data_IF_456426074326
#
_entry.id   IF_456426074326
#
_cell.length_a   1.000
_cell.length_b   1.000
_cell.length_c   1.000
_cell.angle_alpha   90.00
_cell.angle_beta   90.00
_cell.angle_gamma   90.00
#
_symmetry.space_group_name_H-M   'P 1'
#
loop_
_entity.id
_entity.type
_entity.pdbx_description
1 polymer ?
#
# COMPACT_ATOMS: atom_id res chain seq x y z
N UNK A 1 -36.98 24.57 -7.66
CA UNK A 1 -36.24 25.19 -6.39
C UNK A 1 -35.84 23.40 -5.09
N UNK A 2 -35.24 23.09 -5.56
CA UNK A 2 -34.34 21.69 -4.85
C UNK A 2 -35.22 21.99 -3.34
N UNK A 3 -35.57 21.27 -2.72
CA UNK A 3 -35.80 20.90 -0.93
C UNK A 3 -34.24 21.06 -0.08
N UNK A 4 -33.69 21.54 0.57
CA UNK A 4 -32.29 21.02 1.08
C UNK A 4 -32.64 19.92 2.22
N UNK A 5 -32.29 18.92 1.50
CA UNK A 5 -32.93 17.32 2.84
C UNK A 5 -32.57 17.98 4.54
N UNK A 6 -33.65 17.69 5.28
CA UNK A 6 -33.69 18.19 6.59
C UNK A 6 -32.11 17.21 7.44
N UNK A 7 -31.66 18.07 7.85
CA UNK A 7 -30.96 17.58 8.86
C UNK A 7 -31.15 17.04 10.43
N UNK A 8 -31.05 15.92 10.87
CA UNK A 8 -31.91 15.52 11.61
C UNK A 8 -31.35 16.11 13.19
N UNK A 9 -32.65 16.24 13.96
CA UNK A 9 -32.36 17.28 15.14
C UNK A 9 -31.50 16.17 16.32
N UNK A 10 -31.52 15.13 16.30
CA UNK A 10 -30.77 14.33 17.30
C UNK A 10 -29.81 13.62 16.33
N UNK A 11 -28.76 13.03 17.22
CA UNK A 11 -27.54 12.10 16.32
C UNK A 11 -28.83 11.15 15.83
N UNK A 12 -28.18 10.61 14.67
CA UNK A 12 -28.91 9.21 13.69
C UNK A 12 -28.49 8.56 12.75
N UNK A 13 -28.57 7.46 12.68
CA UNK A 13 -27.83 6.73 11.49
C UNK A 13 -28.73 7.24 10.30
N UNK A 14 -28.65 7.64 9.14
CA UNK A 14 -29.16 8.02 8.05
C UNK A 14 -29.06 7.29 6.62
N UNK A 15 -29.98 7.16 5.99
CA UNK A 15 -29.90 6.61 4.45
C UNK A 15 -29.35 7.85 3.67
N UNK A 16 -28.20 8.13 3.69
CA UNK A 16 -27.75 9.04 2.43
C UNK A 16 -28.04 9.21 1.43
N UNK A 17 -28.80 10.04 0.53
CA UNK A 17 -28.90 9.08 -1.03
C UNK A 17 -27.69 10.21 -1.54
N UNK A 18 -27.46 9.77 -2.94
CA UNK A 18 -26.33 11.12 -3.72
C UNK A 18 -27.07 12.55 -4.05
N UNK A 19 -28.08 12.57 -3.82
CA UNK A 19 -28.87 13.68 -4.03
C UNK A 19 -28.66 14.57 -2.90
N UNK A 20 -29.20 13.38 -1.64
CA UNK A 20 -29.06 14.72 -0.17
C UNK A 20 -27.49 14.83 0.01
N UNK A 21 -26.70 14.06 -0.57
CA UNK A 21 -25.03 14.45 -0.72
C UNK A 21 -24.56 15.58 -1.27
N UNK A 22 -25.30 15.77 -2.81
CA UNK A 22 -25.01 16.50 -3.21
C UNK A 22 -25.41 17.67 -2.43
N UNK A 23 -26.99 18.00 -2.58
CA UNK A 23 -27.52 18.77 -1.60
C UNK A 23 -26.91 19.41 -0.14
N UNK A 24 -26.61 18.55 0.82
CA UNK A 24 -25.72 19.16 1.82
C UNK A 24 -24.14 19.73 1.13
N UNK A 25 -23.87 19.40 0.19
CA UNK A 25 -22.51 20.11 -0.26
C UNK A 25 -22.40 21.23 -1.06
N UNK A 26 -23.55 21.47 -1.40
CA UNK A 26 -24.09 22.44 -2.25
C UNK A 26 -24.30 23.74 -1.25
N UNK A 27 -25.37 23.50 -0.02
CA UNK A 27 -26.03 24.52 0.47
C UNK A 27 -25.56 24.43 2.13
N UNK A 28 -25.08 23.93 2.39
CA UNK A 28 -24.32 23.46 4.15
C UNK A 28 -22.43 23.38 4.23
N UNK A 29 -21.77 23.19 2.94
CA UNK A 29 -20.16 22.93 2.97
C UNK A 29 -19.52 24.65 2.70
N UNK A 30 -18.92 25.53 3.90
CA UNK A 30 -18.79 26.43 4.24
C UNK A 30 -17.27 26.37 3.24
N UNK A 31 -16.98 27.18 2.49
CA UNK A 31 -15.58 28.00 1.68
C UNK A 31 -14.20 27.22 2.64
N UNK A 32 -14.60 27.76 4.39
CA UNK A 32 -13.00 27.44 4.95
C UNK A 32 -13.16 26.04 5.10
N UNK A 33 -13.80 25.05 4.65
CA UNK A 33 -13.44 23.55 5.00
C UNK A 33 -12.06 23.36 3.86
N UNK A 34 -11.45 22.59 4.81
CA UNK A 34 -9.98 21.75 4.07
C UNK A 34 -10.43 21.65 2.74
N UNK A 35 -9.22 21.90 2.08
CA UNK A 35 -9.28 21.75 0.40
C UNK A 35 -10.03 20.16 -0.09
N UNK A 36 -10.89 19.93 -0.72
CA UNK A 36 -10.98 18.58 -1.01
C UNK A 36 -9.83 17.76 -1.48
N UNK A 37 -9.77 16.45 -1.14
CA UNK A 37 -8.70 15.61 -1.82
C UNK A 37 -9.75 14.50 -2.51
N UNK A 38 -9.40 15.04 -3.70
CA UNK A 38 -10.07 13.82 -5.06
C UNK A 38 -9.91 12.39 -4.59
N UNK A 39 -8.26 12.08 -4.70
CA UNK A 39 -7.97 10.55 -4.30
C UNK A 39 -8.50 10.38 -3.07
N UNK A 40 -9.17 11.15 -2.42
CA UNK A 40 -9.72 10.24 -0.86
C UNK A 40 -11.26 9.90 -1.15
N UNK A 41 -11.79 10.64 -1.72
CA UNK A 41 -13.38 10.89 -2.04
C UNK A 41 -13.07 9.74 -3.45
N UNK A 42 -12.35 9.32 -3.86
CA UNK A 42 -12.54 8.69 -5.35
C UNK A 42 -12.48 6.85 -4.63
N UNK A 43 -11.27 6.69 -3.77
CA UNK A 43 -11.58 5.52 -2.88
C UNK A 43 -12.36 5.66 -2.19
N UNK A 44 -13.11 6.01 -1.57
CA UNK A 44 -14.34 5.94 -0.86
C UNK A 44 -15.58 6.15 -1.45
N UNK A 45 -15.30 6.77 -2.70
CA UNK A 45 -16.64 6.06 -3.47
C UNK A 45 -16.49 4.46 -4.17
N UNK A 46 -15.45 4.87 -4.63
CA UNK A 46 -14.57 2.61 -5.04
C UNK A 46 -15.14 2.09 -3.84
N UNK A 47 -14.91 1.89 -2.52
CA UNK A 47 -15.52 1.28 -1.57
C UNK A 47 -17.04 1.03 -1.29
N UNK A 48 -17.61 2.18 -1.94
CA UNK A 48 -18.64 2.13 -1.94
C UNK A 48 -19.38 1.64 -2.94
N UNK A 49 -19.15 1.85 -3.68
CA UNK A 49 -19.49 0.80 -5.39
C UNK A 49 -19.60 -0.74 -5.08
N UNK A 50 -18.33 -1.15 -4.66
CA UNK A 50 -18.00 -2.48 -3.97
C UNK A 50 -18.88 -3.32 -3.29
N UNK A 51 -19.74 -2.30 -2.29
CA UNK A 51 -20.18 -2.94 -1.18
C UNK A 51 -19.55 -3.31 -0.38
N UNK A 52 -18.10 -2.80 -0.12
CA UNK A 52 -17.24 -2.91 1.24
C UNK A 52 -17.55 -1.80 2.06
N UNK A 53 -18.10 -0.74 1.76
CA UNK A 53 -17.74 0.44 2.82
C UNK A 53 -18.79 -0.25 4.03
N UNK A 54 -18.36 0.16 5.25
CA UNK A 54 -18.78 -0.80 6.70
C UNK A 54 -19.42 0.52 6.96
N UNK A 55 -20.45 1.06 7.85
CA UNK A 55 -21.28 1.70 8.54
C UNK A 55 -20.45 1.73 9.85
N UNK A 56 -20.10 2.88 10.37
CA UNK A 56 -19.15 3.09 11.59
C UNK A 56 -19.41 4.57 12.55
N UNK A 57 -18.82 4.23 13.45
CA UNK A 57 -19.20 5.88 14.31
C UNK A 57 -18.32 7.32 13.47
N UNK A 58 -17.96 7.42 12.22
CA UNK A 58 -17.66 8.56 11.91
C UNK A 58 -18.74 9.21 11.07
N UNK A 59 -19.21 10.10 11.37
CA UNK A 59 -20.07 10.61 11.18
C UNK A 59 -20.28 12.05 10.01
N UNK A 60 -21.32 12.66 9.32
CA UNK A 60 -21.51 13.53 8.94
C UNK A 60 -22.03 14.76 9.86
N UNK A 61 -20.57 15.35 10.65
CA UNK A 61 -21.35 17.05 11.32
C UNK A 61 -21.58 17.75 10.87
N UNK A 62 -22.67 18.64 11.50
CA UNK A 62 -23.41 20.12 11.32
C UNK A 62 -23.12 20.84 12.73
N UNK A 63 -22.80 22.29 12.39
CA UNK A 63 -23.41 23.03 13.23
C UNK A 63 -24.26 23.63 14.27
N UNK A 64 -24.57 24.34 14.94
CA UNK A 64 -26.07 24.83 15.21
C UNK A 64 -26.53 25.54 14.21
N UNK A 65 -25.39 26.29 13.12
CA UNK A 65 -26.21 27.10 11.46
C UNK A 65 -26.62 26.19 10.55
N UNK A 66 -26.14 24.89 10.61
CA UNK A 66 -26.36 23.86 9.94
C UNK A 66 -24.84 23.51 8.62
N UNK A 67 -24.03 23.79 9.18
CA UNK A 67 -22.79 24.17 8.30
C UNK A 67 -21.73 22.98 8.65
N UNK A 68 -21.64 22.48 7.39
CA UNK A 68 -20.97 21.21 7.40
C UNK A 68 -19.38 21.51 8.24
N UNK A 69 -19.33 20.47 9.33
CA UNK A 69 -18.10 20.65 10.00
C UNK A 69 -17.56 19.18 9.73
N UNK A 70 -17.98 18.33 9.47
CA UNK A 70 -17.15 17.17 9.11
C UNK A 70 -18.01 15.91 7.94
N UNK A 71 -16.99 15.74 7.06
CA UNK A 71 -18.11 14.79 6.37
C UNK A 71 -17.75 14.81 4.88
N UNK A 72 -17.12 16.23 4.30
CA UNK A 72 -16.83 16.58 3.14
C UNK A 72 -16.68 15.35 2.08
N UNK A 73 -15.68 14.67 2.67
CA UNK A 73 -15.08 13.72 1.77
C UNK A 73 -16.31 12.60 1.44
N UNK A 74 -16.29 12.21 2.28
CA UNK A 74 -17.72 11.51 2.84
C UNK A 74 -18.72 11.59 1.85
N UNK A 75 -19.59 12.84 1.83
CA UNK A 75 -20.61 13.22 1.19
C UNK A 75 -19.77 12.96 -0.24
N UNK A 76 -19.32 13.52 -0.88
CA UNK A 76 -18.32 13.80 -1.98
C UNK A 76 -18.24 12.49 -2.63
N UNK A 77 -17.94 11.54 -1.55
CA UNK A 77 -17.94 9.73 -2.03
C UNK A 77 -19.48 9.41 -2.82
N UNK A 78 -20.44 9.95 -1.38
CA UNK A 78 -22.32 9.17 -1.94
C UNK A 78 -22.13 9.98 -3.13
N UNK A 79 -22.04 10.94 -3.33
CA UNK A 79 -22.68 11.56 -4.67
C UNK A 79 -21.86 11.38 -5.94
N UNK A 80 -21.00 10.99 -5.71
CA UNK A 80 -19.70 10.31 -7.10
C UNK A 80 -19.60 8.84 -7.32
N UNK A 81 -19.99 7.97 -6.23
CA UNK A 81 -20.49 6.89 -6.29
C UNK A 81 -21.90 6.40 -6.47
N UNK A 82 -22.65 7.20 -6.88
CA UNK A 82 -24.01 7.31 -6.96
C UNK A 82 -24.94 5.84 -5.82
N UNK A 83 -24.34 5.39 -4.83
CA UNK A 83 -24.60 4.70 -4.23
C UNK A 83 -25.07 5.18 -2.71
N UNK A 84 -26.67 4.99 -2.33
CA UNK A 84 -27.17 5.35 -1.11
C UNK A 84 -26.51 4.40 0.52
N UNK A 85 -25.71 5.61 1.35
CA UNK A 85 -24.72 4.67 2.51
C UNK A 85 -25.64 5.02 3.61
N UNK A 86 -25.33 4.41 4.30
CA UNK A 86 -25.79 4.65 6.14
C UNK A 86 -25.02 5.05 6.78
N UNK A 87 -25.07 6.24 7.69
CA UNK A 87 -23.96 6.95 8.18
C UNK A 87 -24.69 7.50 9.15
N UNK A 88 -23.79 7.68 10.63
CA UNK A 88 -24.23 8.74 11.61
C UNK A 88 -24.00 10.13 11.04
N UNK A 89 -25.73 11.06 11.36
CA UNK A 89 -25.69 12.33 11.49
C UNK A 89 -25.54 13.10 12.77
N UNK A 90 -24.17 13.92 12.78
CA UNK A 90 -24.25 14.49 14.30
C UNK A 90 -25.09 16.29 14.05
N UNK A 91 -26.14 16.30 14.65
CA UNK A 91 -26.29 17.88 14.14
C UNK A 91 -25.83 18.38 15.63
N UNK A 92 -25.97 19.96 15.51
CA UNK A 92 -25.74 20.62 16.90
C UNK A 92 -24.05 20.68 17.10
N UNK A 93 -23.20 20.58 16.32
CA UNK A 93 -22.15 20.06 16.95
C UNK A 93 -21.40 21.74 17.30
N UNK A 94 -20.44 22.03 18.36
CA UNK A 94 -20.13 22.83 18.31
C UNK A 94 -18.55 23.64 17.47
N UNK A 95 -18.51 24.74 17.01
CA UNK A 95 -17.61 24.66 15.87
C UNK A 95 -16.37 25.14 16.37
N UNK A 96 -16.04 25.41 17.40
CA UNK A 96 -14.79 25.12 18.43
C UNK A 96 -13.96 24.04 18.44
N UNK A 97 -14.56 23.01 18.13
CA UNK A 97 -14.10 21.71 17.93
C UNK A 97 -13.74 20.95 16.67
N UNK A 98 -13.91 21.93 15.68
CA UNK A 98 -13.32 21.50 14.17
C UNK A 98 -11.81 21.55 14.04
N UNK A 99 -11.18 22.11 15.41
CA UNK A 99 -9.41 22.32 14.94
C UNK A 99 -8.89 21.01 15.52
N UNK A 100 -9.74 20.26 16.52
CA UNK A 100 -9.21 19.49 16.89
C UNK A 100 -9.39 18.13 16.73
N UNK A 101 -11.00 18.05 15.70
CA UNK A 101 -11.56 16.64 14.99
C UNK A 101 -10.52 16.27 13.92
N UNK A 102 -9.62 16.66 13.23
CA UNK A 102 -9.17 16.43 12.17
C UNK A 102 -7.40 16.35 12.44
N UNK A 103 -6.97 15.26 12.89
CA UNK A 103 -5.47 15.81 13.90
C UNK A 103 -6.10 13.62 13.37
N UNK A 104 -6.74 13.32 13.15
CA UNK A 104 -7.15 11.45 12.80
C UNK A 104 -5.90 10.94 12.08
N UNK A 105 -4.44 10.71 12.56
CA UNK A 105 -3.55 9.89 12.30
C UNK A 105 -4.35 8.99 11.03
N UNK A 106 -4.29 8.70 9.96
CA UNK A 106 -4.60 7.59 9.45
C UNK A 106 -4.20 6.68 10.04
N UNK A 107 -4.62 5.19 10.01
CA UNK A 107 -4.32 4.16 10.53
C UNK A 107 -4.01 3.32 9.83
N UNK A 108 -2.29 3.44 10.04
CA UNK A 108 -1.92 2.31 8.68
C UNK A 108 -2.29 1.53 8.64
N UNK A 109 -1.93 0.44 7.77
CA UNK A 109 -2.12 -1.22 7.47
C UNK A 109 -1.34 -1.95 8.74
N UNK A 110 -0.20 -1.39 8.65
CA UNK A 110 0.69 -1.70 9.82
C UNK A 110 0.39 -1.92 11.23
N UNK A 111 -0.33 -0.90 11.41
CA UNK A 111 -1.18 -1.16 12.73
C UNK A 111 -2.08 -1.58 13.16
N UNK A 112 -2.91 -2.53 11.93
CA UNK A 112 -3.90 -3.83 12.18
C UNK A 112 -3.43 -4.81 11.68
N UNK A 113 -2.02 -4.98 10.92
CA UNK A 113 -1.52 -6.27 11.03
C UNK A 113 -0.64 -6.64 12.44
N UNK A 114 -1.24 -7.95 13.13
CA UNK A 114 -0.67 -8.17 14.34
C UNK A 114 0.25 -9.02 14.37
N UNK A 115 1.56 -8.64 13.21
CA UNK A 115 2.31 -9.62 13.18
C UNK A 115 3.91 -8.56 13.32
N UNK A 116 5.60 -9.64 13.71
CA UNK A 116 6.51 -8.99 13.98
C UNK A 116 7.03 -8.40 12.38
N UNK A 117 7.57 -7.48 12.18
CA UNK A 117 8.00 -6.59 11.40
C UNK A 117 6.86 -6.08 10.71
N UNK A 118 5.77 -6.01 11.14
CA UNK A 118 4.46 -5.19 9.92
C UNK A 118 4.87 -3.97 9.09
N UNK A 119 5.55 -2.98 9.68
CA UNK A 119 6.18 -2.67 8.61
C UNK A 119 6.74 -2.58 7.09
N UNK A 120 7.76 -3.58 7.42
CA UNK A 120 8.53 -4.21 6.12
C UNK A 120 7.22 -5.15 5.58
N UNK A 121 6.07 -6.01 6.08
CA UNK A 121 5.57 -6.65 5.62
C UNK A 121 4.32 -6.29 4.92
N UNK A 122 3.83 -5.34 5.21
CA UNK A 122 2.41 -4.30 4.32
C UNK A 122 3.39 -3.54 3.06
N UNK A 123 4.77 -3.15 3.39
CA UNK A 123 4.85 -2.40 2.27
C UNK A 123 5.78 -3.40 1.00
N UNK A 124 6.06 -4.53 1.42
CA UNK A 124 6.26 -5.68 0.67
C UNK A 124 4.59 -6.06 0.10
N UNK A 125 3.68 -6.52 1.33
CA UNK A 125 2.46 -6.65 0.04
C UNK A 125 2.22 -6.12 -0.48
N UNK A 126 2.38 -4.57 -0.87
CA UNK A 126 1.79 -3.65 -1.88
C UNK A 126 2.55 -4.03 -3.09
N UNK A 127 4.10 -3.76 -2.80
CA UNK A 127 4.36 -4.20 -4.15
C UNK A 127 4.11 -5.73 -4.66
N UNK A 128 4.17 -6.88 -4.08
CA UNK A 128 3.61 -8.09 -4.52
C UNK A 128 1.81 -7.78 -4.89
N UNK A 129 0.83 -7.16 -4.32
CA UNK A 129 -0.61 -6.83 -5.11
C UNK A 129 -0.87 -6.00 -6.25
N UNK A 130 0.53 -5.27 -6.62
CA UNK A 130 0.43 -4.56 -7.85
C UNK A 130 1.22 -5.46 -8.76
N UNK A 131 2.17 -6.44 -8.58
CA UNK A 131 2.76 -6.91 -9.45
C UNK A 131 1.74 -8.08 -10.02
N UNK A 132 0.89 -8.74 -9.23
CA UNK A 132 -0.25 -9.81 -8.87
C UNK A 132 -1.65 -9.70 -9.19
N UNK A 133 -1.60 -7.97 -9.67
CA UNK A 133 -3.18 -7.65 -10.18
C UNK A 133 -4.32 -8.15 -9.06
N UNK A 134 -3.98 -7.92 -8.09
CA UNK A 134 -4.55 -8.19 -6.55
C UNK A 134 -6.09 -7.47 -6.02
N UNK A 135 -6.04 -5.84 -6.99
CA UNK A 135 -6.66 -4.86 -7.04
C UNK A 135 -6.82 -3.88 -7.72
N UNK A 136 -7.89 -3.46 -8.54
CA UNK A 136 -8.00 -2.48 -9.37
C UNK A 136 -8.63 -1.35 -9.09
N UNK A 137 -8.39 -0.31 -9.45
CA UNK A 137 -7.71 0.31 -10.28
C UNK A 137 -6.41 0.54 -9.31
N UNK A 138 -5.45 0.25 -10.15
CA UNK A 138 -3.77 0.42 -9.65
C UNK A 138 -3.42 1.89 -9.87
N UNK A 139 -2.96 2.63 -9.18
CA UNK A 139 -2.06 3.77 -9.75
C UNK A 139 -0.61 3.97 -9.04
N UNK A 140 -0.03 3.42 -9.94
CA UNK A 140 1.51 3.37 -10.00
C UNK A 140 2.62 4.66 -9.60
N UNK A 141 2.92 4.77 -8.85
CA UNK A 141 4.22 5.40 -7.89
C UNK A 141 5.30 5.35 -8.80
N UNK A 142 6.27 5.58 -9.31
CA UNK A 142 7.64 5.07 -10.27
C UNK A 142 7.65 3.37 -10.66
N UNK A 143 6.53 3.28 -11.19
CA UNK A 143 6.23 1.84 -11.58
C UNK A 143 6.58 0.48 -10.69
N UNK A 144 5.98 0.71 -9.54
CA UNK A 144 6.49 -0.75 -8.75
C UNK A 144 5.62 -0.24 -7.28
N UNK A 145 5.08 0.48 -6.61
CA UNK A 145 3.99 0.43 -5.32
C UNK A 145 3.21 1.67 -5.91
N UNK A 146 2.05 1.48 -5.27
CA UNK A 146 0.71 1.84 -5.61
C UNK A 146 0.67 2.61 -4.25
N UNK A 147 -0.17 3.65 -4.17
CA UNK A 147 0.12 4.94 -3.08
C UNK A 147 -1.12 4.41 -2.54
N UNK A 148 -2.35 4.70 -3.50
CA UNK A 148 -4.01 4.81 -3.22
C UNK A 148 -4.25 3.13 -3.23
N UNK A 149 -3.58 2.25 -2.62
CA UNK A 149 -3.81 0.81 -1.97
C UNK A 149 -4.94 0.61 -0.67
N UNK A 150 -5.32 1.05 -0.71
CA UNK A 150 -6.56 1.01 0.43
C UNK A 150 -6.14 -0.07 1.75
N UNK A 151 -6.45 -0.07 2.97
CA UNK A 151 -6.04 -1.32 4.08
C UNK A 151 -6.70 -1.94 3.80
N UNK A 152 -7.79 -2.55 3.21
CA UNK A 152 -8.22 -3.53 3.05
C UNK A 152 -7.61 -4.69 2.06
N UNK A 153 -7.39 -3.88 0.73
CA UNK A 153 -6.40 -4.49 -0.68
C UNK A 153 -5.02 -4.80 0.44
N UNK A 154 -4.30 -4.35 1.22
CA UNK A 154 -3.12 -4.84 1.85
C UNK A 154 -3.45 -5.73 2.50
N UNK A 155 -4.28 -5.81 3.45
CA UNK A 155 -4.63 -7.04 3.90
C UNK A 155 -4.64 -8.04 3.77
N UNK A 156 -5.33 -8.07 2.49
CA UNK A 156 -5.97 -8.99 1.68
C UNK A 156 -4.74 -9.53 0.95
N UNK A 157 -3.52 -8.91 0.67
CA UNK A 157 -2.10 -9.64 0.17
C UNK A 157 -1.50 -9.87 0.95
N UNK A 158 -1.29 -9.12 2.55
CA UNK A 158 -0.38 -9.93 3.51
C UNK A 158 -1.28 -11.72 3.99
N UNK A 159 -2.49 -11.95 3.52
CA UNK A 159 -3.10 -12.71 3.53
C UNK A 159 -2.99 -13.75 2.44
N UNK A 160 -2.69 -13.28 1.53
CA UNK A 160 -2.51 -14.24 0.29
C UNK A 160 -0.96 -14.53 0.21
N UNK A 161 -0.13 -13.65 0.99
CA UNK A 161 1.14 -13.82 0.97
C UNK A 161 1.88 -14.15 2.38
N UNK A 162 1.83 -15.73 3.05
CA UNK A 162 2.23 -15.71 4.75
C UNK A 162 3.44 -15.51 4.84
N UNK A 163 4.39 -16.19 3.33
CA UNK A 163 5.52 -16.10 3.07
C UNK A 163 6.23 -14.43 3.94
N UNK A 164 5.68 -13.73 3.53
CA UNK A 164 6.15 -12.10 3.77
C UNK A 164 5.86 -12.36 5.45
N UNK A 165 5.50 -12.52 6.36
CA UNK A 165 5.32 -12.86 7.43
C UNK A 165 6.51 -13.94 8.12
N UNK A 166 6.89 -14.82 7.34
CA UNK A 166 7.91 -15.89 7.49
C UNK A 166 9.32 -15.76 7.60
N UNK A 167 9.45 -15.11 6.23
CA UNK A 167 10.68 -14.14 6.03
C UNK A 167 10.89 -12.79 6.17
N UNK A 168 10.19 -11.92 6.82
CA UNK A 168 10.57 -10.29 7.51
C UNK A 168 11.67 -10.64 8.18
N UNK A 169 11.63 -11.77 9.16
CA UNK A 169 13.02 -11.54 10.21
C UNK A 169 14.85 -11.86 9.31
N UNK A 170 14.40 -12.43 8.38
CA UNK A 170 15.69 -13.18 7.33
C UNK A 170 15.75 -11.48 6.73
N UNK A 171 15.03 -10.97 6.19
CA UNK A 171 15.28 -9.58 5.37
C UNK A 171 16.01 -8.13 6.05
N UNK A 172 15.40 -8.72 7.40
CA UNK A 172 15.73 -7.78 8.60
C UNK A 172 17.46 -7.43 9.07
N UNK A 173 17.44 -9.20 9.07
CA UNK A 173 18.64 -9.19 9.52
C UNK A 173 20.29 -9.09 8.03
N UNK A 174 19.66 -9.42 6.89
CA UNK A 174 20.62 -8.93 5.77
C UNK A 174 20.37 -7.91 5.73
N UNK A 175 19.80 -7.05 6.06
CA UNK A 175 19.19 -5.29 5.89
C UNK A 175 20.70 -5.19 6.73
N UNK A 176 20.56 -5.30 7.99
CA UNK A 176 21.61 -5.34 8.63
C UNK A 176 23.11 -5.27 8.59
N UNK A 177 23.37 -5.94 7.82
CA UNK A 177 24.59 -6.66 7.56
C UNK A 177 25.19 -5.90 6.11
N UNK A 178 24.18 -5.70 4.98
CA UNK A 178 24.54 -4.97 3.71
C UNK A 178 23.83 -4.25 3.27
N UNK A 179 22.05 -2.78 4.67
CA UNK A 179 21.81 -2.14 3.62
C UNK A 179 20.69 -2.59 2.70
N UNK A 180 20.85 -4.09 2.20
CA UNK A 180 19.68 -4.45 0.79
C UNK A 180 18.37 -3.89 1.35
N UNK A 181 18.01 -3.24 0.68
CA UNK A 181 16.16 -2.82 0.90
C UNK A 181 15.33 -3.62 1.21
N UNK A 182 14.69 -3.65 2.60
CA UNK A 182 14.08 -4.45 3.33
C UNK A 182 12.95 -5.22 2.72
N UNK A 183 11.77 -4.20 1.90
CA UNK A 183 10.90 -4.61 1.19
C UNK A 183 10.84 -5.26 0.39
N UNK A 184 12.00 -4.58 -0.46
CA UNK A 184 12.09 -5.19 -2.21
C UNK A 184 12.77 -6.96 -1.77
N UNK A 185 13.67 -6.79 -0.84
CA UNK A 185 14.52 -8.27 -0.19
C UNK A 185 13.15 -9.31 -0.17
N UNK A 186 12.50 -8.64 0.49
CA UNK A 186 10.98 -9.35 0.95
C UNK A 186 10.19 -9.94 0.09
N UNK A 187 9.80 -8.97 -0.94
CA UNK A 187 9.23 -9.82 -1.63
C UNK A 187 9.95 -10.51 -2.86
N UNK A 188 11.20 -10.46 -2.84
CA UNK A 188 11.73 -12.11 -3.56
C UNK A 188 12.00 -12.84 -2.54
N UNK A 189 11.80 -12.32 -1.48
CA UNK A 189 12.25 -14.47 -0.28
C UNK A 189 10.53 -14.76 -0.71
N UNK A 190 9.81 -13.87 -0.62
CA UNK A 190 8.52 -14.61 -0.51
C UNK A 190 8.15 -15.54 -1.81
N UNK A 191 8.08 -14.94 -3.32
CA UNK A 191 8.45 -15.82 -4.16
C UNK A 191 9.30 -16.62 -4.24
N UNK A 192 10.67 -16.64 -4.15
CA UNK A 192 11.48 -17.30 -3.89
C UNK A 192 10.60 -18.70 -3.43
N UNK A 193 10.11 -18.01 -1.56
CA UNK A 193 9.42 -20.04 -1.14
C UNK A 193 8.42 -20.33 -2.21
N UNK A 194 7.69 -19.30 -2.94
CA UNK A 194 7.14 -20.82 -3.78
C UNK A 194 7.77 -21.03 -5.21
N UNK A 195 9.01 -21.15 -5.14
CA UNK A 195 9.68 -20.96 -6.74
C UNK A 195 10.30 -23.06 -6.38
N UNK A 196 10.44 -23.99 -6.62
CA UNK A 196 11.34 -24.41 -7.22
C UNK A 196 12.86 -24.74 -6.03
N UNK A 197 13.23 -23.26 -5.93
CA UNK A 197 14.79 -23.12 -4.92
C UNK A 197 14.39 -22.51 -3.59
N UNK A 198 12.93 -22.68 -2.90
CA UNK A 198 12.74 -22.54 -1.47
C UNK A 198 13.99 -23.24 -0.39
N UNK A 199 14.60 -24.08 -0.85
CA UNK A 199 15.03 -25.00 0.01
C UNK A 199 16.61 -24.26 -0.31
N UNK A 200 16.72 -23.44 -0.99
CA UNK A 200 18.15 -22.24 -0.86
C UNK A 200 18.03 -20.73 -0.38
N UNK A 201 16.81 -20.57 0.24
CA UNK A 201 16.95 -19.31 1.28
C UNK A 201 17.91 -18.88 2.00
N UNK A 202 17.87 -20.23 2.75
CA UNK A 202 19.01 -20.13 4.08
C UNK A 202 20.59 -19.76 3.77
N UNK A 203 20.93 -20.75 3.16
CA UNK A 203 21.96 -20.72 2.42
C UNK A 203 22.07 -19.59 1.51
N UNK A 204 21.42 -18.91 0.77
CA UNK A 204 21.37 -17.62 -0.10
C UNK A 204 21.86 -16.89 1.45
N UNK A 205 20.94 -16.64 2.71
CA UNK A 205 20.55 -15.62 3.43
C UNK A 205 22.13 -15.32 4.10
N UNK A 206 22.77 -16.61 4.43
CA UNK A 206 24.10 -16.81 4.73
C UNK A 206 25.17 -16.00 4.61
N UNK A 207 25.04 -16.21 3.35
CA UNK A 207 25.95 -15.92 2.12
C UNK A 207 25.92 -14.07 2.34
N UNK A 208 24.66 -13.66 1.93
CA UNK A 208 24.30 -12.68 2.20
C UNK A 208 24.50 -12.19 4.02
N UNK A 209 24.65 -12.38 4.34
CA UNK A 209 25.02 -11.66 6.16
C UNK A 209 26.67 -11.82 6.15
N UNK A 210 26.93 -12.96 6.56
CA UNK A 210 28.74 -13.44 6.44
C UNK A 210 29.28 -12.55 5.56
N UNK A 211 29.29 -12.13 4.40
CA UNK A 211 30.59 -11.97 3.37
C UNK A 211 31.68 -12.73 3.54
N UNK A 212 31.57 -13.84 3.64
CA UNK A 212 32.66 -14.50 3.99
C UNK A 212 33.13 -15.33 2.78
N UNK A 213 34.07 -15.92 2.51
CA UNK A 213 34.90 -17.11 1.66
C UNK A 213 33.90 -16.91 0.41
N UNK A 214 33.52 -15.53 -0.29
CA UNK A 214 32.43 -15.48 -1.72
C UNK A 214 33.95 -15.07 -2.98
N UNK A 215 33.61 -15.97 -3.67
CA UNK A 215 34.10 -16.30 -4.77
C UNK A 215 34.10 -14.26 -5.67
N UNK A 216 34.80 -14.36 -6.47
CA UNK A 216 34.82 -12.52 -7.47
C UNK A 216 33.71 -12.67 -7.63
N UNK A 217 33.12 -13.38 -8.41
CA UNK A 217 32.00 -13.78 -9.47
C UNK A 217 30.42 -14.51 -8.78
N UNK A 218 30.71 -14.30 -7.40
CA UNK A 218 29.53 -14.79 -6.76
C UNK A 218 28.50 -13.31 -6.65
N UNK A 219 27.47 -14.15 -7.43
CA UNK A 219 26.01 -12.95 -7.45
C UNK A 219 25.50 -12.43 -6.07
N UNK A 220 25.83 -12.87 -4.94
CA UNK A 220 25.77 -12.40 -3.79
C UNK A 220 26.45 -11.30 -3.34
N UNK A 221 27.79 -11.61 -3.72
CA UNK A 221 29.07 -10.50 -3.26
C UNK A 221 28.78 -9.05 -4.32
N UNK A 222 28.39 -9.98 -5.76
CA UNK A 222 27.81 -8.23 -6.50
C UNK A 222 26.65 -7.79 -5.96
N UNK A 223 25.91 -8.03 -5.39
CA UNK A 223 24.53 -7.45 -4.81
C UNK A 223 25.06 -6.64 -3.73
N UNK A 224 26.16 -7.08 -3.28
CA UNK A 224 26.31 -6.64 -1.26
C UNK A 224 27.08 -4.96 -2.05
N UNK A 225 28.13 -5.33 -3.09
CA UNK A 225 28.95 -4.28 -3.14
C UNK A 225 28.16 -2.92 -3.75
N UNK A 226 26.82 -3.71 -4.86
CA UNK A 226 26.03 -2.38 -5.24
C UNK A 226 25.26 -1.57 -4.47
N UNK A 227 24.68 -2.68 -3.04
CA UNK A 227 23.87 -1.41 -2.60
C UNK A 227 24.79 -0.76 -1.61
N UNK A 228 26.08 -0.85 -1.46
CA UNK A 228 27.21 -0.29 -0.81
C UNK A 228 27.46 1.01 -1.41
N UNK A 229 27.84 1.11 -2.79
CA UNK A 229 28.05 1.96 -3.48
C UNK A 229 26.88 2.69 -4.13
N UNK A 230 25.64 2.10 -4.21
CA UNK A 230 24.30 2.91 -4.65
C UNK A 230 23.25 2.95 -4.09
N UNK A 231 23.51 3.24 -2.36
CA UNK A 231 22.76 2.78 -1.44
C UNK A 231 21.70 4.05 -1.39
N UNK A 232 22.08 5.16 -1.47
CA UNK A 232 21.07 6.34 -1.78
C UNK A 232 19.93 6.34 -2.34
N UNK A 233 20.24 5.80 -3.85
CA UNK A 233 19.11 5.40 -4.68
C UNK A 233 18.57 4.29 -4.26
N UNK A 234 19.42 3.38 -4.02
CA UNK A 234 18.22 1.75 -4.31
C UNK A 234 17.62 1.90 -2.85
N UNK A 235 17.95 2.62 -1.30
CA UNK A 235 16.87 2.98 -0.84
C UNK A 235 15.67 4.11 -0.74
N UNK A 236 15.96 4.59 -1.90
CA UNK A 236 14.95 5.65 -2.17
C UNK A 236 13.63 5.33 -2.82
N UNK A 237 12.56 6.00 -2.93
CA UNK A 237 11.49 5.53 -3.05
C UNK A 237 11.44 5.02 -4.69
N UNK A 238 11.99 6.22 -5.58
CA UNK A 238 12.32 5.82 -6.90
C UNK A 238 13.57 4.53 -7.36
N UNK A 239 14.33 3.95 -6.29
CA UNK A 239 14.97 3.15 -6.64
C UNK A 239 14.30 1.74 -6.26
N UNK A 240 13.40 1.64 -6.03
CA UNK A 240 12.09 0.19 -5.54
C UNK A 240 12.23 -0.84 -6.75
N UNK A 241 11.78 -0.60 -8.15
CA UNK A 241 12.17 -1.22 -9.50
C UNK A 241 13.85 -1.76 -9.50
N UNK A 242 14.40 -0.94 -9.23
CA UNK A 242 15.76 -1.58 -9.36
C UNK A 242 16.26 -2.10 -8.40
N UNK A 243 16.48 -1.85 -7.34
CA UNK A 243 16.77 -2.47 -6.31
C UNK A 243 15.71 -4.04 -6.16
N UNK A 244 14.71 -4.32 -6.56
CA UNK A 244 14.24 -5.56 -6.58
C UNK A 244 14.89 -6.13 -8.02
N UNK A 245 14.82 -5.67 -8.79
CA UNK A 245 15.28 -6.23 -10.24
C UNK A 245 16.72 -6.69 -9.76
N UNK A 246 17.75 -5.72 -9.36
CA UNK A 246 18.93 -6.22 -8.55
C UNK A 246 19.33 -7.85 -8.10
N UNK A 247 18.05 -7.36 -7.13
CA UNK A 247 18.19 -8.91 -6.13
C UNK A 247 17.73 -10.15 -6.69
N UNK A 248 16.25 -10.12 -7.33
CA UNK A 248 16.26 -11.10 -8.27
C UNK A 248 16.74 -11.54 -9.25
N UNK A 249 17.23 -10.50 -9.92
CA UNK A 249 19.19 -11.18 -10.95
C UNK A 249 19.96 -11.49 -9.78
N UNK A 250 19.94 -11.45 -9.10
CA UNK A 250 21.44 -12.05 -7.96
C UNK A 250 20.56 -13.32 -7.74
N UNK A 251 19.54 -13.17 -7.11
CA UNK A 251 18.83 -14.27 -6.63
C UNK A 251 19.17 -15.77 -8.14
N UNK A 252 18.08 -15.42 -8.87
CA UNK A 252 18.16 -16.16 -10.24
C UNK A 252 19.63 -16.60 -10.76
N UNK A 253 20.79 -15.87 -10.71
CA UNK A 253 21.86 -16.15 -11.49
C UNK A 253 22.38 -16.92 -10.38
N UNK A 254 22.36 -16.88 -8.75
CA UNK A 254 23.01 -17.59 -7.91
C UNK A 254 22.42 -18.85 -7.71
N UNK A 255 21.15 -19.17 -7.96
CA UNK A 255 20.22 -20.76 -7.40
C UNK A 255 20.36 -21.35 -8.75
N UNK A 256 20.83 -20.83 -9.82
CA UNK A 256 21.15 -21.85 -11.24
C UNK A 256 23.02 -22.00 -11.53
N UNK A 257 23.67 -21.54 -10.46
CA UNK A 257 24.59 -21.73 -10.67
C UNK A 257 25.77 -20.60 -11.47
N UNK A 258 25.47 -19.44 -11.62
CA UNK A 258 25.54 -18.65 -12.63
C UNK A 258 26.42 -17.82 -11.77
N UNK A 259 27.92 -17.91 -12.21
CA UNK A 259 28.38 -16.21 -11.80
C UNK A 259 28.06 -15.37 -12.57
N UNK A 260 28.54 -14.24 -12.43
CA UNK A 260 28.36 -12.67 -13.20
C UNK A 260 29.30 -12.23 -12.49
N UNK A 261 29.63 -11.10 -13.88
CA UNK A 261 30.64 -10.36 -13.95
C UNK A 261 30.62 -8.97 -13.71
N UNK A 262 28.77 -8.41 -13.84
CA UNK A 262 28.63 -7.25 -13.50
C UNK A 262 27.34 -7.32 -12.90
N UNK A 263 26.64 -6.60 -12.25
CA UNK A 263 25.23 -6.46 -11.94
C UNK A 263 24.47 -5.05 -12.52
N UNK A 264 23.99 -5.54 -13.40
CA UNK A 264 23.01 -4.20 -13.58
C UNK A 264 21.44 -4.11 -13.80
N UNK A 265 21.15 -2.99 -13.68
CA UNK A 265 19.63 -2.87 -14.10
C UNK A 265 19.69 -2.18 -15.40
N UNK A 266 18.41 -1.66 -16.11
CA UNK A 266 18.03 -1.31 -17.18
C UNK A 266 16.41 -0.87 -16.94
N UNK A 267 15.49 -0.07 -17.22
CA UNK A 267 14.43 0.40 -16.98
C UNK A 267 13.70 -0.47 -17.68
N UNK A 268 14.08 -1.14 -19.22
CA UNK A 268 13.69 -1.95 -20.04
C UNK A 268 13.83 -3.51 -19.28
N UNK A 269 13.86 -3.67 -18.49
CA UNK A 269 14.18 -5.83 -17.93
C UNK A 269 12.82 -5.73 -17.34
N UNK A 270 11.81 -4.94 -17.28
CA UNK A 270 10.72 -5.00 -16.68
C UNK A 270 10.68 -4.90 -15.92
N UNK A 271 9.55 -6.09 -15.12
CA UNK A 271 9.93 -6.89 -13.77
C UNK A 271 10.27 -7.89 -13.36
N UNK A 272 11.48 -7.97 -13.16
CA UNK A 272 12.09 -9.49 -13.23
C UNK A 272 11.75 -10.73 -12.42
N UNK A 273 11.47 -11.98 -13.16
CA UNK A 273 10.68 -12.87 -12.61
C UNK A 273 11.94 -13.76 -12.03
N UNK A 274 11.21 -14.59 -10.90
CA UNK A 274 11.83 -15.23 -10.06
C UNK A 274 12.21 -16.68 -10.88
N UNK A 275 13.60 -16.91 -10.70
CA UNK A 275 13.56 -18.70 -11.62
C UNK A 275 13.27 -19.79 -10.62
N UNK A 276 12.28 -20.39 -11.06
CA UNK A 276 11.77 -21.81 -10.60
C UNK A 276 10.20 -21.59 -10.14
N UNK A 277 9.92 -19.84 -10.23
CA UNK A 277 8.48 -19.90 -10.34
C UNK A 277 7.00 -19.94 -10.78
N UNK A 278 6.15 -21.15 -10.99
CA UNK A 278 5.19 -21.03 -12.15
C UNK A 278 4.29 -20.56 -11.42
N UNK A 279 3.87 -19.72 -12.50
CA UNK A 279 2.25 -19.29 -12.42
C UNK A 279 2.03 -17.76 -11.19
N UNK A 280 1.82 -16.51 -11.64
CA UNK A 280 1.38 -15.63 -10.88
C UNK A 280 1.57 -14.43 -11.74
N UNK A 281 0.76 -13.24 -11.85
CA UNK A 281 0.75 -12.86 -12.68
C UNK A 281 2.14 -11.77 -13.06
N UNK A 282 2.51 -11.53 -14.17
CA UNK A 282 3.65 -10.41 -14.43
C UNK A 282 3.26 -10.07 -15.49
N UNK A 283 1.99 -9.26 -15.81
CA UNK A 283 1.57 -8.61 -17.24
C UNK A 283 1.38 -7.62 -17.16
N UNK A 284 1.40 -6.63 -15.63
CA UNK A 284 1.53 -5.78 -15.21
C UNK A 284 2.66 -4.64 -16.15
N UNK A 285 3.48 -4.89 -16.54
CA UNK A 285 4.83 -4.12 -16.57
C UNK A 285 5.57 -3.98 -17.67
N UNK A 286 4.68 -5.34 -18.79
CA UNK A 286 5.18 -4.85 -20.30
C UNK A 286 5.67 -3.52 -20.98
#
# INVERSE_FOLDING_TARGET
MSRIPQIPVNPMYVPITPDMAKAWLEHCNPESNRVLSEVVCERYAKTMRKGEWKTTHQAIAFDSKGKLLDGQHRLNAIATSGVTVTMLVIPNCDPATFDVLDAGHRRQASQLVKIPHRIIVTAAARMLGVMYGMWEPVKLHEGFYDTQATTPDILRAVAAWPELGQHAPTASTVYRATRINQPTHLVVLAQAERSAYAHRIEEWKNGLTSGANMEPKDPRLLLRNRFVRDFTFLASSGGRKASYNLIAKAWNAWVLGKGMGTLKYSDSDGVVKIAGLENGPLELFQ
#
